data_IF_895973104177
#
_entry.id   IF_895973104177
#
_cell.length_a   1.000
_cell.length_b   1.000
_cell.length_c   1.000
_cell.angle_alpha   90.00
_cell.angle_beta   90.00
_cell.angle_gamma   90.00
#
_symmetry.space_group_name_H-M   'P 1'
#
loop_
_entity.id
_entity.type
_entity.pdbx_description
1 polymer ?
#
# COMPACT_ATOMS: atom_id res chain seq x y z
N UNK A 1 -43.67 -38.98 28.80
CA UNK A 1 -43.68 -37.78 28.00
C UNK A 1 -42.83 -36.75 28.94
N UNK A 2 -43.46 -36.48 30.27
CA UNK A 2 -42.27 -35.79 30.85
C UNK A 2 -41.00 -35.42 30.49
N UNK A 3 -40.06 -36.69 30.97
CA UNK A 3 -38.93 -37.20 30.86
C UNK A 3 -38.34 -37.14 29.75
N UNK A 4 -38.82 -37.33 28.64
CA UNK A 4 -38.15 -36.70 27.26
C UNK A 4 -38.38 -35.23 26.84
N UNK A 5 -39.11 -34.74 27.39
CA UNK A 5 -39.16 -33.37 27.15
C UNK A 5 -38.01 -32.36 28.31
N UNK A 6 -37.92 -32.84 29.56
CA UNK A 6 -36.88 -32.59 30.62
C UNK A 6 -35.32 -33.01 29.78
N UNK A 7 -35.15 -34.04 29.37
CA UNK A 7 -34.01 -34.17 28.70
C UNK A 7 -33.56 -33.33 27.81
N UNK A 8 -34.70 -33.45 26.36
CA UNK A 8 -34.82 -32.29 25.38
C UNK A 8 -34.24 -30.83 26.14
N UNK A 9 -34.76 -30.38 26.92
CA UNK A 9 -34.12 -29.20 27.80
C UNK A 9 -32.80 -29.32 28.73
N UNK A 10 -32.46 -30.27 28.93
CA UNK A 10 -31.34 -30.23 29.38
C UNK A 10 -30.20 -30.40 28.28
N UNK A 11 -30.29 -30.79 26.97
CA UNK A 11 -29.49 -30.86 25.98
C UNK A 11 -29.64 -29.57 25.35
N UNK A 12 -30.56 -28.69 25.44
CA UNK A 12 -30.86 -27.41 25.03
C UNK A 12 -30.01 -26.49 25.76
N UNK A 13 -29.91 -26.75 27.15
CA UNK A 13 -29.45 -25.58 27.92
C UNK A 13 -27.54 -25.90 27.88
N UNK A 14 -27.21 -27.54 27.39
CA UNK A 14 -25.60 -27.21 27.10
C UNK A 14 -25.31 -26.96 26.33
N UNK A 15 -26.09 -27.21 25.06
CA UNK A 15 -25.73 -26.38 24.06
C UNK A 15 -25.72 -25.13 23.72
N UNK A 16 -26.97 -24.40 24.70
CA UNK A 16 -26.40 -22.85 24.71
C UNK A 16 -25.14 -22.55 25.18
N UNK A 17 -24.62 -23.22 26.49
CA UNK A 17 -23.37 -23.04 27.07
C UNK A 17 -22.41 -23.41 26.45
N UNK A 18 -22.25 -24.33 25.61
CA UNK A 18 -21.23 -24.45 24.50
C UNK A 18 -21.39 -23.32 23.74
N UNK A 19 -22.08 -23.25 22.93
CA UNK A 19 -22.35 -21.86 22.00
C UNK A 19 -21.77 -20.53 22.70
N UNK A 20 -22.34 -19.93 23.91
CA UNK A 20 -21.84 -19.18 24.56
C UNK A 20 -20.15 -19.01 24.98
N UNK A 21 -19.49 -20.67 25.24
CA UNK A 21 -18.20 -20.35 25.45
C UNK A 21 -17.31 -20.22 24.09
N UNK A 22 -18.22 -20.56 22.98
CA UNK A 22 -17.58 -20.70 21.33
C UNK A 22 -17.43 -19.17 21.62
N UNK A 23 -18.47 -18.33 21.91
CA UNK A 23 -18.62 -16.78 21.21
C UNK A 23 -17.22 -15.84 21.87
N UNK A 24 -17.60 -16.35 23.38
CA UNK A 24 -16.74 -15.99 24.00
C UNK A 24 -14.69 -15.83 23.24
N UNK A 25 -14.40 -17.25 22.73
CA UNK A 25 -13.46 -17.83 22.47
C UNK A 25 -12.87 -17.27 21.26
N UNK A 26 -14.11 -16.90 20.10
CA UNK A 26 -13.49 -16.09 18.58
C UNK A 26 -13.95 -14.60 18.93
N UNK A 27 -14.13 -13.78 20.68
CA UNK A 27 -14.66 -12.75 20.95
C UNK A 27 -12.69 -12.57 21.32
N UNK A 28 -12.11 -13.37 21.96
CA UNK A 28 -10.76 -13.25 22.29
C UNK A 28 -9.70 -13.18 20.89
N UNK A 29 -10.19 -14.33 20.10
CA UNK A 29 -9.13 -14.23 19.15
C UNK A 29 -9.47 -13.11 17.97
N UNK A 30 -10.56 -12.17 18.40
CA UNK A 30 -10.72 -11.10 17.01
C UNK A 30 -9.92 -9.71 18.04
N UNK A 31 -10.34 -9.57 18.97
CA UNK A 31 -9.46 -8.68 20.29
C UNK A 31 -7.67 -9.05 19.47
N UNK A 32 -7.41 -10.43 19.62
CA UNK A 32 -5.92 -10.35 18.83
C UNK A 32 -5.66 -9.59 17.79
N UNK A 33 -6.42 -10.46 17.09
CA UNK A 33 -6.53 -10.28 15.36
C UNK A 33 -6.37 -8.63 15.22
N UNK A 34 -7.47 -8.31 15.60
CA UNK A 34 -7.33 -6.50 15.81
C UNK A 34 -6.37 -5.60 16.58
N UNK A 35 -5.74 -5.89 17.56
CA UNK A 35 -4.10 -5.67 17.90
C UNK A 35 -3.14 -5.96 17.81
N UNK A 36 -3.07 -7.15 16.37
CA UNK A 36 -2.04 -7.26 15.74
C UNK A 36 -2.25 -6.07 14.30
N UNK A 37 -3.61 -6.02 13.69
CA UNK A 37 -3.65 -5.15 12.83
C UNK A 37 -3.51 -3.61 13.12
N UNK A 38 -3.41 -3.55 14.44
CA UNK A 38 -3.31 -1.87 15.39
C UNK A 38 -1.73 -1.68 15.49
N UNK A 39 -0.87 -2.40 15.71
CA UNK A 39 0.43 -2.75 15.75
C UNK A 39 0.87 -2.44 14.07
N UNK A 40 0.14 -3.05 13.01
CA UNK A 40 0.96 -3.43 11.53
C UNK A 40 0.57 -1.72 11.05
N UNK A 41 -0.35 -1.53 11.18
CA UNK A 41 -1.23 0.09 10.92
C UNK A 41 0.07 1.05 11.85
N UNK A 42 0.06 0.96 12.93
CA UNK A 42 0.91 2.08 13.55
C UNK A 42 2.56 1.67 12.96
N UNK A 43 2.79 1.07 13.00
CA UNK A 43 4.29 0.07 12.26
C UNK A 43 4.54 0.87 10.54
N UNK A 44 2.89 0.90 9.88
CA UNK A 44 3.06 1.43 8.72
C UNK A 44 3.36 3.16 8.45
N UNK A 45 2.24 3.50 9.26
CA UNK A 45 2.20 4.94 9.52
C UNK A 45 3.63 5.24 9.94
N UNK A 46 4.55 4.99 10.96
CA UNK A 46 5.80 5.50 11.19
C UNK A 46 6.70 5.42 10.24
N UNK A 47 6.15 4.37 9.18
CA UNK A 47 6.95 3.99 8.26
C UNK A 47 6.97 4.93 7.43
N UNK A 48 5.77 5.54 6.89
CA UNK A 48 5.59 6.25 5.86
C UNK A 48 6.33 7.98 6.51
N UNK A 49 6.07 8.01 7.29
CA UNK A 49 5.96 9.36 8.14
C UNK A 49 7.83 9.34 8.30
N UNK A 50 8.67 8.24 8.80
CA UNK A 50 10.29 8.39 8.76
C UNK A 50 10.55 8.83 6.86
N UNK A 51 9.84 8.24 5.98
CA UNK A 51 10.35 7.96 4.59
C UNK A 51 9.81 9.73 4.25
N UNK A 52 9.09 10.08 4.83
CA UNK A 52 8.23 12.01 4.59
C UNK A 52 9.50 12.45 5.01
N UNK A 53 10.08 12.46 6.27
CA UNK A 53 11.46 12.96 6.98
C UNK A 53 12.69 12.91 6.25
N UNK A 54 12.66 11.53 5.12
CA UNK A 54 14.12 11.38 5.22
C UNK A 54 14.32 11.93 3.57
N UNK A 55 12.81 12.46 3.05
CA UNK A 55 12.66 13.56 1.99
C UNK A 55 13.18 15.38 2.13
N UNK A 56 13.15 15.64 3.65
CA UNK A 56 13.19 16.76 3.44
C UNK A 56 14.74 17.13 3.25
N UNK A 57 14.63 18.09 2.33
CA UNK A 57 16.22 18.76 1.94
C UNK A 57 17.35 19.35 3.26
N UNK A 58 17.67 17.93 3.32
CA UNK A 58 19.20 17.88 3.94
C UNK A 58 20.02 19.10 3.05
N UNK A 59 20.38 20.23 3.47
CA UNK A 59 21.49 21.23 2.76
C UNK A 59 22.30 21.24 2.73
N UNK A 60 22.83 20.67 1.50
CA UNK A 60 23.79 19.21 0.67
C UNK A 60 25.05 20.14 1.42
N UNK A 61 25.84 19.47 2.38
CA UNK A 61 27.63 19.99 1.67
C UNK A 61 28.16 18.38 1.74
N UNK A 62 28.55 18.33 0.67
CA UNK A 62 29.77 16.96 0.30
C UNK A 62 29.77 15.96 0.98
N UNK A 63 29.65 14.89 0.17
CA UNK A 63 29.55 13.42 0.48
C UNK A 63 28.80 12.26 0.21
N UNK A 64 29.34 11.40 -0.23
CA UNK A 64 28.62 10.41 -0.97
C UNK A 64 28.11 9.39 0.33
N UNK A 65 27.29 9.39 0.95
CA UNK A 65 26.97 8.59 2.03
C UNK A 65 25.72 7.98 1.21
N UNK A 66 26.88 6.00 0.58
CA UNK A 66 25.74 5.38 0.62
C UNK A 66 24.57 4.91 1.86
N UNK A 67 23.44 5.27 1.12
CA UNK A 67 22.05 5.42 1.89
C UNK A 67 22.05 3.19 2.54
N UNK A 68 22.51 3.23 2.98
CA UNK A 68 22.17 1.76 3.47
C UNK A 68 20.54 0.98 2.70
N UNK A 69 20.73 0.14 1.73
CA UNK A 69 19.38 -0.52 1.26
C UNK A 69 18.70 -0.85 2.46
N UNK A 70 17.37 -0.53 2.33
CA UNK A 70 16.27 -0.23 2.82
C UNK A 70 15.62 -2.00 2.46
N UNK A 71 15.28 -3.00 3.37
CA UNK A 71 15.35 -4.30 2.79
C UNK A 71 14.65 -4.41 1.79
N UNK A 72 14.96 -5.80 1.30
CA UNK A 72 15.10 -6.20 -0.64
C UNK A 72 13.44 -6.70 -0.69
N UNK A 73 12.73 -6.20 0.51
CA UNK A 73 11.45 -6.24 0.04
C UNK A 73 10.81 -5.09 -0.05
N UNK A 74 11.38 -3.34 -0.25
CA UNK A 74 10.59 -2.53 0.38
C UNK A 74 11.09 -1.28 -0.73
N UNK A 75 12.05 -1.27 -1.52
CA UNK A 75 12.76 -0.51 -1.89
C UNK A 75 11.76 -0.72 -3.63
N UNK A 76 11.07 0.10 -4.18
CA UNK A 76 10.81 0.37 -5.26
C UNK A 76 11.95 0.22 -6.36
N UNK A 77 12.27 -0.53 -6.94
CA UNK A 77 13.45 -0.41 -7.97
C UNK A 77 12.78 0.35 -8.83
N UNK A 78 14.03 1.53 -9.69
CA UNK A 78 14.02 1.95 -10.54
C UNK A 78 13.29 1.15 -11.68
N UNK A 79 12.49 1.99 -12.62
CA UNK A 79 11.88 1.48 -13.78
C UNK A 79 12.82 0.88 -15.08
N UNK A 80 13.64 1.63 -15.19
CA UNK A 80 14.95 1.00 -16.42
C UNK A 80 15.82 -0.38 -15.84
N UNK A 81 15.40 -0.64 -14.57
CA UNK A 81 16.13 -1.38 -13.72
C UNK A 81 15.30 -2.91 -14.07
N UNK A 82 13.81 -2.76 -14.34
CA UNK A 82 12.87 -4.12 -14.09
C UNK A 82 12.00 -3.85 -15.68
N UNK A 83 12.03 -5.26 -15.93
CA UNK A 83 11.27 -5.51 -16.99
C UNK A 83 9.57 -5.43 -16.54
N UNK A 84 9.27 -5.48 -15.79
CA UNK A 84 7.97 -4.85 -15.53
C UNK A 84 7.43 -4.72 -14.20
N UNK A 85 5.95 -4.27 -13.89
CA UNK A 85 5.45 -3.94 -12.45
C UNK A 85 5.05 -5.24 -11.37
N UNK A 86 5.58 -6.27 -11.72
CA UNK A 86 5.60 -7.48 -11.16
C UNK A 86 6.83 -7.63 -10.38
N UNK A 87 7.54 -7.17 -10.15
CA UNK A 87 8.19 -6.29 -9.25
C UNK A 87 8.38 -5.55 -7.95
N UNK A 88 7.42 -4.74 -8.09
CA UNK A 88 6.71 -4.12 -7.00
C UNK A 88 6.08 -4.49 -6.25
N UNK A 89 5.71 -4.47 -5.03
CA UNK A 89 4.89 -4.73 -3.46
C UNK A 89 3.75 -4.95 -4.31
N UNK A 90 2.86 -5.62 -3.99
CA UNK A 90 1.21 -5.70 -4.11
C UNK A 90 0.31 -4.45 -4.17
N UNK A 91 0.99 -3.45 -2.68
CA UNK A 91 0.45 -2.42 -2.92
C UNK A 91 0.30 -1.09 -4.16
N UNK A 92 1.80 -1.17 -4.37
CA UNK A 92 2.34 -0.03 -5.73
C UNK A 92 2.10 -1.15 -7.09
N UNK A 93 1.68 -2.42 -7.36
CA UNK A 93 1.33 -2.78 -8.75
C UNK A 93 -0.46 -2.36 -8.91
N UNK A 94 -1.10 -2.55 -7.37
CA UNK A 94 -2.45 -1.95 -7.27
C UNK A 94 -2.40 -0.33 -7.97
N UNK A 95 -1.54 0.52 -7.31
CA UNK A 95 -1.24 2.02 -7.89
C UNK A 95 -1.02 2.07 -8.55
N UNK A 96 -0.17 0.99 -9.70
CA UNK A 96 -0.35 0.94 -11.10
C UNK A 96 -1.27 0.56 -12.07
N UNK A 97 -2.00 -0.32 -11.58
CA UNK A 97 -3.29 -0.47 -11.89
C UNK A 97 -4.46 0.55 -12.15
N UNK A 98 -4.47 1.05 -10.87
CA UNK A 98 -5.37 2.36 -10.82
C UNK A 98 -4.84 3.36 -11.60
N UNK A 99 -4.12 3.46 -11.54
CA UNK A 99 -3.06 4.51 -12.54
C UNK A 99 -3.42 4.17 -14.22
N UNK A 100 -3.20 2.79 -14.67
CA UNK A 100 -3.93 2.83 -16.21
C UNK A 100 -5.14 2.70 -16.10
N UNK A 101 -6.13 2.63 -15.24
CA UNK A 101 -7.63 2.40 -15.26
C UNK A 101 -7.99 3.98 -15.21
N UNK A 102 -7.05 5.39 -14.45
CA UNK A 102 -6.97 6.76 -14.56
C UNK A 102 -7.17 7.19 -16.15
N UNK A 103 -5.79 6.44 -17.16
CA UNK A 103 -5.63 6.92 -18.05
C UNK A 103 -4.88 8.29 -18.25
N UNK A 104 -5.17 9.22 -18.89
CA UNK A 104 -4.76 10.58 -19.23
C UNK A 104 -5.45 11.37 -18.48
N UNK A 105 -6.37 10.99 -17.17
CA UNK A 105 -7.21 11.90 -16.39
C UNK A 105 -6.46 11.93 -15.05
N UNK A 106 -5.44 10.79 -15.13
CA UNK A 106 -4.60 10.59 -13.76
C UNK A 106 -4.67 10.11 -12.46
N UNK A 107 -4.24 9.33 -11.92
CA UNK A 107 -4.62 8.97 -10.65
C UNK A 107 -4.12 10.38 -9.50
N UNK A 108 -5.20 10.21 -8.45
CA UNK A 108 -5.16 11.22 -7.80
C UNK A 108 -4.93 10.74 -6.35
N UNK A 109 -3.99 11.52 -5.13
CA UNK A 109 -3.67 10.94 -4.20
C UNK A 109 -5.03 10.28 -3.21
N UNK A 110 -6.14 10.94 -2.84
CA UNK A 110 -7.40 10.62 -2.34
C UNK A 110 -7.64 9.00 -3.32
N UNK A 111 -7.96 9.00 -4.48
CA UNK A 111 -8.09 7.65 -5.27
C UNK A 111 -7.21 6.84 -4.70
N UNK A 112 -6.00 6.69 -4.61
CA UNK A 112 -5.39 5.81 -4.27
C UNK A 112 -5.15 5.54 -2.88
N UNK A 113 -5.68 6.63 -1.57
CA UNK A 113 -5.90 5.90 -0.92
C UNK A 113 -6.79 4.85 -0.21
N UNK A 114 -8.02 5.37 -1.45
CA UNK A 114 -9.03 4.30 -1.23
C UNK A 114 -8.81 2.73 -1.99
N UNK A 115 -7.77 2.87 -2.69
CA UNK A 115 -7.13 1.48 -3.35
C UNK A 115 -6.18 0.92 -2.63
N UNK A 116 -5.60 1.32 -1.46
CA UNK A 116 -4.47 0.85 -0.52
C UNK A 116 -5.42 0.67 0.41
N UNK A 117 -6.75 0.52 0.49
CA UNK A 117 -7.79 0.29 1.53
C UNK A 117 -7.64 1.42 3.00
N UNK A 118 -7.40 2.91 2.62
CA UNK A 118 -7.07 3.59 3.59
C UNK A 118 -8.28 4.33 3.88
N UNK A 119 -8.45 5.00 4.53
CA UNK A 119 -9.78 6.36 4.99
C UNK A 119 -8.97 7.52 4.43
N UNK A 120 -10.25 7.54 3.06
CA UNK A 120 -9.62 9.50 2.16
C UNK A 120 -10.12 10.15 3.31
N UNK A 121 -11.05 10.21 3.91
CA UNK A 121 -11.19 11.58 4.72
C UNK A 121 -10.02 11.34 5.47
N UNK A 122 -9.38 10.94 5.93
CA UNK A 122 -8.08 11.42 6.99
C UNK A 122 -7.04 11.68 5.88
N UNK A 123 -6.57 13.41 6.10
CA UNK A 123 -5.50 14.09 5.57
C UNK A 123 -3.97 13.18 5.45
N UNK A 124 -3.82 12.63 6.61
CA UNK A 124 -2.62 12.06 6.70
C UNK A 124 -2.35 10.75 5.74
N UNK A 125 -3.34 10.02 6.01
CA UNK A 125 -3.75 8.99 4.52
C UNK A 125 -3.49 9.19 3.55
N UNK A 126 -4.37 10.22 3.10
CA UNK A 126 -4.40 10.70 2.09
C UNK A 126 -3.02 11.23 1.29
N UNK A 127 -1.78 11.93 2.24
CA UNK A 127 -0.87 12.49 2.24
C UNK A 127 0.38 11.20 2.13
N UNK A 128 0.11 10.19 2.80
CA UNK A 128 1.05 9.04 2.43
C UNK A 128 0.48 8.13 1.27
N UNK A 129 -0.61 8.69 0.91
CA UNK A 129 -0.64 8.20 -0.69
C UNK A 129 0.12 8.72 -1.08
N UNK A 130 0.04 10.40 -1.41
CA UNK A 130 0.84 11.23 -2.32
C UNK A 130 2.19 10.72 -2.26
N UNK A 131 2.84 10.82 -1.35
CA UNK A 131 4.23 10.41 -0.85
C UNK A 131 4.55 9.00 -2.00
N UNK A 132 3.63 7.75 -2.06
CA UNK A 132 3.93 6.41 -2.38
C UNK A 132 3.52 7.10 -3.90
N UNK A 133 3.13 7.67 -4.57
CA UNK A 133 2.85 8.38 -5.96
C UNK A 133 3.73 8.83 -6.59
N UNK A 134 4.30 9.90 -5.97
CA UNK A 134 5.83 10.33 -5.43
C UNK A 134 6.83 9.67 -6.05
N UNK A 135 7.16 8.60 -4.97
CA UNK A 135 8.02 7.36 -5.50
C UNK A 135 8.10 6.55 -6.41
N UNK A 136 6.77 6.48 -6.48
CA UNK A 136 6.95 6.04 -8.03
C UNK A 136 7.06 6.80 -9.25
N UNK A 137 6.83 8.17 -8.84
CA UNK A 137 7.93 9.20 -10.19
C UNK A 137 8.63 9.16 -10.39
N UNK A 138 9.62 9.39 -9.09
CA UNK A 138 10.76 9.69 -8.86
C UNK A 138 11.74 8.17 -8.96
N UNK A 139 11.12 7.05 -9.09
CA UNK A 139 11.69 5.53 -9.81
C UNK A 139 11.52 5.56 -11.34
N UNK A 140 10.50 6.56 -11.58
CA UNK A 140 10.50 6.17 -13.19
C UNK A 140 8.84 5.19 -13.72
N UNK A 141 7.87 5.33 -12.58
CA UNK A 141 6.89 4.34 -12.89
C UNK A 141 5.90 5.07 -13.16
N UNK A 142 5.71 6.00 -13.03
CA UNK A 142 4.58 7.03 -12.72
C UNK A 142 5.48 8.33 -13.35
N UNK A 143 4.08 9.40 -13.94
CA UNK A 143 4.66 10.91 -14.08
C UNK A 143 4.01 11.29 -13.88
N UNK A 144 4.23 13.10 -13.45
CA UNK A 144 2.89 13.98 -13.31
C UNK A 144 3.15 15.32 -13.71
N UNK A 145 2.74 15.19 -14.90
CA UNK A 145 2.55 16.14 -16.05
C UNK A 145 1.96 17.32 -15.20
N UNK A 146 0.16 17.31 -14.42
CA UNK A 146 -0.10 18.08 -13.62
C UNK A 146 0.06 18.24 -12.26
N UNK A 147 -0.40 18.57 -11.51
CA UNK A 147 0.42 19.29 -9.83
C UNK A 147 -0.89 17.83 -9.51
N UNK A 148 -0.49 16.33 -8.68
CA UNK A 148 -1.51 15.82 -8.03
C UNK A 148 -2.39 14.97 -8.59
N UNK A 149 -2.03 14.74 -10.12
CA UNK A 149 -2.29 14.08 -11.44
C UNK A 149 -1.43 12.88 -11.77
N UNK A 150 -1.02 11.52 -11.52
CA UNK A 150 0.16 11.00 -11.90
C UNK A 150 -0.66 9.90 -12.74
N UNK A 151 0.37 9.83 -13.75
CA UNK A 151 -0.14 8.94 -14.98
C UNK A 151 1.04 7.76 -15.62
N UNK A 152 0.77 6.51 -15.81
CA UNK A 152 1.62 5.94 -16.59
C UNK A 152 2.78 7.01 -17.86
N UNK A 153 3.68 6.71 -17.83
CA UNK A 153 4.44 7.36 -18.95
C UNK A 153 4.55 7.14 -19.90
N UNK A 154 4.22 8.03 -21.16
CA UNK A 154 4.18 7.12 -22.34
C UNK A 154 5.05 6.49 -22.93
N UNK A 155 4.62 5.20 -23.63
CA UNK A 155 5.36 4.15 -24.31
C UNK A 155 6.63 4.99 -24.73
N UNK A 156 7.88 5.16 -24.16
CA UNK A 156 8.61 5.48 -24.96
C UNK A 156 8.96 5.05 -26.37
N UNK A 157 8.93 6.11 -27.47
CA UNK A 157 9.33 5.76 -28.36
C UNK A 157 11.13 5.48 -28.58
N UNK A 158 11.09 4.25 -28.76
CA UNK A 158 12.62 4.03 -28.85
C UNK A 158 13.45 4.69 -29.81
N UNK A 159 14.33 5.33 -29.99
CA UNK A 159 14.77 6.48 -30.40
C UNK A 159 15.25 5.90 -32.06
N UNK A 160 14.40 6.68 -33.04
CA UNK A 160 15.02 6.61 -34.02
C UNK A 160 16.07 7.52 -34.51
N UNK A 161 17.28 6.32 -34.89
CA UNK A 161 18.27 6.80 -34.28
C UNK A 161 18.81 8.54 -35.32
N UNK A 162 19.40 8.93 -34.69
CA UNK A 162 20.08 10.61 -34.81
C UNK A 162 21.34 9.75 -36.04
N UNK A 163 21.31 9.79 -37.29
CA UNK A 163 22.33 9.62 -37.79
C UNK A 163 22.96 11.07 -37.52
N UNK A 164 23.89 10.62 -36.71
CA UNK A 164 25.08 11.62 -36.90
C UNK A 164 26.33 11.67 -38.24
N UNK A 165 26.67 12.36 -38.98
CA UNK A 165 27.93 13.07 -39.58
C UNK A 165 28.30 11.93 -40.60
N UNK A 166 28.61 12.12 -41.32
CA UNK A 166 29.64 11.75 -42.15
C UNK A 166 30.26 12.97 -43.84
N UNK A 167 31.25 12.98 -43.90
CA UNK A 167 32.06 14.10 -45.05
C UNK A 167 30.62 14.16 -46.37
#
# INVERSE_FOLDING_TARGET
MRAVLETRRKAAVVRVEELEAELERVRAALAEAEEVLRHRVIGLEQYLEALGEADAPAVVAGGSSQKKPVGPRRAVPHRQDAADTEVLSVDYQALMAAALEAGVGGLGARRAAVVLGWDSASASRVEGARARLKRLVERGWLVEEKPGRFTLPAPEQAGAGRPDGGS
#
